data_IF_225354289229
#
_entry.id   IF_225354289229
#
_cell.length_a   1.000
_cell.length_b   1.000
_cell.length_c   1.000
_cell.angle_alpha   90.00
_cell.angle_beta   90.00
_cell.angle_gamma   90.00
#
_symmetry.space_group_name_H-M   'P 1'
#
loop_
_entity.id
_entity.type
_entity.pdbx_description
1 polymer ?
#
# COMPACT_ATOMS: atom_id res chain seq x y z
N UNK A 1 17.62 4.73 -96.22
CA UNK A 1 19.09 5.21 -96.77
C UNK A 1 19.68 5.21 -95.05
N UNK A 2 20.99 4.83 -95.27
CA UNK A 2 21.44 5.15 -93.89
C UNK A 2 22.04 6.64 -93.43
N UNK A 3 22.56 6.15 -92.16
CA UNK A 3 23.32 7.43 -91.70
C UNK A 3 23.10 8.28 -90.71
N UNK A 4 23.50 7.80 -89.35
CA UNK A 4 24.41 7.98 -88.36
C UNK A 4 24.41 9.78 -87.73
N UNK A 5 23.76 9.91 -86.63
CA UNK A 5 25.07 10.58 -86.17
C UNK A 5 24.63 10.70 -84.11
N UNK A 6 25.62 10.99 -83.06
CA UNK A 6 25.72 10.47 -82.16
C UNK A 6 25.81 12.12 -81.61
N UNK A 7 25.74 12.33 -80.17
CA UNK A 7 26.06 13.12 -79.41
C UNK A 7 25.70 14.53 -78.45
N UNK A 8 25.43 14.60 -77.26
CA UNK A 8 26.19 15.22 -76.12
C UNK A 8 24.27 16.15 -75.90
N UNK A 9 24.00 15.47 -74.54
CA UNK A 9 23.91 16.13 -73.20
C UNK A 9 23.65 17.28 -73.06
N UNK A 10 22.93 17.85 -72.13
CA UNK A 10 22.73 18.84 -71.10
C UNK A 10 21.90 18.15 -70.02
N UNK A 11 22.30 17.86 -68.69
CA UNK A 11 21.71 17.57 -67.53
C UNK A 11 20.89 19.28 -67.25
N UNK A 12 20.13 19.51 -66.83
CA UNK A 12 20.01 19.62 -65.34
C UNK A 12 18.43 20.03 -64.83
N UNK A 13 18.83 19.92 -63.36
CA UNK A 13 17.80 18.90 -62.41
C UNK A 13 16.94 20.13 -62.10
N UNK A 14 15.99 19.29 -61.93
CA UNK A 14 15.06 20.13 -60.79
C UNK A 14 13.57 19.26 -60.59
N UNK A 15 13.93 18.28 -59.26
CA UNK A 15 13.44 17.41 -58.12
C UNK A 15 11.73 18.62 -58.31
N UNK A 16 10.43 18.43 -58.27
CA UNK A 16 9.28 18.98 -58.38
C UNK A 16 9.11 18.71 -56.58
N UNK A 17 9.07 19.66 -55.90
CA UNK A 17 8.98 19.94 -54.65
C UNK A 17 7.20 19.68 -54.67
N UNK A 18 7.21 18.78 -53.84
CA UNK A 18 5.13 18.63 -53.35
C UNK A 18 5.28 19.33 -52.33
N UNK A 19 5.44 21.02 -52.44
CA UNK A 19 4.63 21.52 -51.12
C UNK A 19 3.13 21.18 -50.74
N UNK A 20 3.56 20.20 -49.66
CA UNK A 20 2.24 19.98 -48.97
C UNK A 20 2.35 21.07 -47.75
N UNK A 21 1.19 21.85 -47.86
CA UNK A 21 0.90 22.75 -46.67
C UNK A 21 0.32 22.09 -45.79
N UNK A 22 1.33 21.52 -44.53
CA UNK A 22 0.66 21.42 -42.98
C UNK A 22 -0.07 22.50 -42.27
N UNK A 23 -1.37 22.48 -42.52
CA UNK A 23 -2.00 23.34 -41.76
C UNK A 23 -1.68 23.32 -40.30
N UNK A 24 -1.03 23.86 -39.50
CA UNK A 24 -0.90 23.97 -37.87
C UNK A 24 -2.07 23.59 -37.07
N UNK A 25 -2.24 22.34 -36.83
CA UNK A 25 -3.67 21.97 -35.91
C UNK A 25 -3.05 22.51 -34.95
N UNK A 26 -4.42 23.56 -34.38
CA UNK A 26 -4.35 23.90 -32.98
C UNK A 26 -5.00 23.22 -31.99
N UNK A 27 -4.67 21.66 -32.21
CA UNK A 27 -4.60 21.39 -31.04
C UNK A 27 -3.43 20.26 -30.16
N UNK A 28 -2.51 21.30 -29.84
CA UNK A 28 -1.62 20.84 -29.09
C UNK A 28 -2.34 21.29 -27.84
N UNK A 29 -2.76 19.68 -27.63
CA UNK A 29 -3.29 18.99 -25.64
C UNK A 29 -1.64 19.80 -25.28
N UNK A 30 -2.15 20.81 -24.70
CA UNK A 30 -0.87 21.35 -23.56
C UNK A 30 -0.66 20.21 -22.52
N UNK A 31 0.85 19.61 -22.56
CA UNK A 31 1.33 18.98 -21.86
C UNK A 31 0.94 19.06 -20.50
N UNK A 32 0.59 18.60 -19.63
CA UNK A 32 0.15 19.00 -18.38
C UNK A 32 1.97 19.08 -17.66
N UNK A 33 2.54 20.00 -16.89
CA UNK A 33 3.50 19.98 -15.91
C UNK A 33 3.51 18.31 -15.20
N UNK A 34 4.68 17.04 -15.76
CA UNK A 34 4.78 15.85 -14.60
C UNK A 34 4.32 16.49 -13.55
N UNK A 35 3.47 16.13 -12.71
CA UNK A 35 3.20 15.98 -11.33
C UNK A 35 4.92 15.96 -10.18
N UNK A 36 5.28 16.32 -9.29
CA UNK A 36 6.11 16.03 -8.89
C UNK A 36 6.33 14.71 -7.69
N UNK A 37 7.28 13.85 -7.52
CA UNK A 37 7.42 12.79 -6.57
C UNK A 37 6.64 12.59 -5.36
N UNK A 38 5.27 12.20 -5.44
CA UNK A 38 4.80 11.93 -4.34
C UNK A 38 3.52 13.25 -4.43
N UNK A 39 3.17 13.87 -4.69
CA UNK A 39 2.40 15.06 -4.98
C UNK A 39 1.30 14.30 -5.54
N UNK A 40 0.28 13.19 -6.02
CA UNK A 40 -0.39 12.87 -6.82
C UNK A 40 -0.31 11.57 -6.45
N UNK A 41 -1.76 10.24 -6.70
CA UNK A 41 -1.72 9.36 -6.30
C UNK A 41 -1.15 8.45 -7.68
N UNK A 42 -0.87 9.19 -9.25
CA UNK A 42 -0.19 8.40 -10.22
C UNK A 42 1.34 8.37 -10.48
N UNK A 43 2.04 9.65 -9.33
CA UNK A 43 3.60 9.44 -8.94
C UNK A 43 3.90 9.18 -7.43
N UNK A 44 3.41 8.46 -6.90
CA UNK A 44 3.75 8.48 -6.14
C UNK A 44 5.03 8.29 -5.44
N UNK A 45 5.63 8.11 -4.08
CA UNK A 45 6.47 7.81 -3.49
C UNK A 45 6.89 6.65 -3.39
N UNK A 46 7.41 5.95 -4.04
CA UNK A 46 7.47 4.26 -3.91
C UNK A 46 8.50 4.20 -3.48
N UNK A 47 8.64 2.99 -2.51
CA UNK A 47 9.46 2.39 -1.06
C UNK A 47 9.26 1.02 -0.79
N UNK A 48 10.15 0.46 0.13
CA UNK A 48 10.07 -0.70 0.73
C UNK A 48 10.02 -0.44 2.05
N UNK A 49 9.71 -1.00 3.45
CA UNK A 49 9.54 -1.27 4.40
C UNK A 49 10.48 -1.80 5.11
N UNK A 50 10.91 -1.53 6.27
CA UNK A 50 11.78 -2.23 6.79
C UNK A 50 11.16 -2.90 7.78
N UNK A 51 11.02 -4.41 8.09
CA UNK A 51 10.49 -5.10 9.44
C UNK A 51 11.84 -5.37 10.04
N UNK A 52 11.94 -4.84 11.58
CA UNK A 52 12.95 -4.52 12.46
C UNK A 52 13.07 -5.62 13.71
N UNK A 53 11.63 -6.73 13.76
CA UNK A 53 11.27 -8.09 14.67
C UNK A 53 9.87 -8.54 14.83
N UNK A 54 9.26 -7.84 15.73
CA UNK A 54 8.44 -8.20 16.21
C UNK A 54 7.23 -7.58 14.93
N UNK A 55 7.42 -6.50 14.75
CA UNK A 55 6.44 -6.00 13.24
C UNK A 55 6.11 -6.87 12.65
N UNK A 56 7.14 -7.49 12.28
CA UNK A 56 6.99 -8.84 11.05
C UNK A 56 5.20 -9.64 11.47
N UNK A 57 4.74 -9.69 11.96
CA UNK A 57 3.29 -10.05 12.29
C UNK A 57 2.21 -8.69 11.99
N UNK A 58 2.54 -7.71 12.37
CA UNK A 58 1.70 -6.67 11.72
C UNK A 58 1.77 -6.34 9.99
N UNK A 59 2.79 -6.82 9.86
CA UNK A 59 3.28 -5.93 8.37
C UNK A 59 2.73 -7.19 7.46
N UNK A 60 2.74 -8.57 8.19
CA UNK A 60 2.20 -9.38 7.41
C UNK A 60 0.54 -9.64 7.23
N UNK A 61 -0.32 -9.60 8.51
CA UNK A 61 -1.20 -8.59 8.10
C UNK A 61 -1.43 -7.61 7.09
N UNK A 62 -0.64 -6.83 6.64
CA UNK A 62 -0.79 -5.51 5.67
C UNK A 62 -0.56 -6.35 4.63
N UNK A 63 0.02 -7.46 4.38
CA UNK A 63 0.34 -7.87 3.29
C UNK A 63 -0.69 -8.86 2.62
N UNK A 64 -1.28 -9.39 3.71
CA UNK A 64 -2.75 -10.32 3.01
C UNK A 64 -3.61 -9.36 2.83
N UNK A 65 -4.08 -8.14 3.66
CA UNK A 65 -4.66 -7.28 3.23
C UNK A 65 -4.90 -6.85 1.68
N UNK A 66 -3.53 -6.45 1.56
CA UNK A 66 -3.36 -5.77 0.46
C UNK A 66 -2.82 -6.81 -0.88
N UNK A 67 -2.65 -8.20 -0.74
CA UNK A 67 -2.69 -9.10 -1.67
C UNK A 67 -3.66 -9.81 -2.25
N UNK A 68 -4.72 -10.31 -0.48
CA UNK A 68 -5.53 -11.15 -0.89
C UNK A 68 -7.44 -10.33 -0.66
N UNK A 69 -7.46 -8.95 0.18
CA UNK A 69 -8.15 -8.63 0.13
C UNK A 69 -8.66 -6.88 -0.76
N UNK A 70 -7.42 -7.41 -1.72
CA UNK A 70 -8.04 -5.65 -2.48
C UNK A 70 -7.46 -4.29 -1.98
N UNK A 71 -6.99 -4.72 -0.84
CA UNK A 71 -6.68 -2.89 -0.02
C UNK A 71 -5.37 -2.35 -0.58
N UNK A 72 -5.35 -0.76 -0.66
CA UNK A 72 -4.50 0.30 -1.41
C UNK A 72 -2.87 -0.30 -1.24
N UNK A 73 -2.25 -0.37 -1.96
CA UNK A 73 -0.62 0.14 -1.84
C UNK A 73 -0.09 1.17 -1.65
N UNK A 74 -1.09 1.92 -2.89
CA UNK A 74 -0.79 3.53 -3.00
C UNK A 74 -1.72 4.44 -1.77
N UNK A 75 -1.02 4.85 -1.30
CA UNK A 75 -1.81 5.69 0.25
C UNK A 75 -1.59 7.19 0.16
N UNK A 76 -2.18 8.15 0.70
CA UNK A 76 -2.04 9.70 1.10
C UNK A 76 -1.79 9.98 2.37
N UNK A 77 -0.86 9.67 3.20
CA UNK A 77 -0.72 10.18 4.46
C UNK A 77 -1.44 11.48 4.99
N UNK A 78 -2.04 11.32 5.83
CA UNK A 78 -2.75 12.13 6.83
C UNK A 78 -2.58 12.43 7.91
N UNK A 79 -2.93 13.73 8.59
CA UNK A 79 -2.79 14.02 9.94
C UNK A 79 -2.94 13.64 10.94
N UNK A 80 -2.51 13.94 11.76
CA UNK A 80 -2.50 12.93 13.65
C UNK A 80 -4.06 13.35 14.23
N UNK A 81 -4.38 14.21 13.79
CA UNK A 81 -6.27 14.33 14.00
C UNK A 81 -6.86 13.45 13.17
N UNK A 82 -7.10 13.49 12.01
CA UNK A 82 -7.62 12.43 11.09
C UNK A 82 -7.37 10.98 11.58
N UNK A 83 -6.31 10.59 11.78
CA UNK A 83 -5.77 9.18 11.76
C UNK A 83 -6.43 8.68 13.50
N UNK A 84 -6.71 10.27 14.56
CA UNK A 84 -7.31 9.67 15.76
C UNK A 84 -8.89 9.69 15.55
N UNK A 85 -9.48 10.17 14.14
CA UNK A 85 -10.58 10.03 13.74
C UNK A 85 -10.76 8.55 13.18
N UNK A 86 -9.88 8.29 12.56
CA UNK A 86 -10.09 6.51 11.89
C UNK A 86 -9.90 6.03 12.95
N UNK A 87 -9.71 5.55 14.06
CA UNK A 87 -9.48 4.12 15.08
C UNK A 87 -11.00 4.43 15.75
N UNK A 88 -11.55 5.82 15.66
CA UNK A 88 -12.88 5.69 16.45
C UNK A 88 -13.99 4.82 16.17
N UNK A 89 -15.01 4.82 16.86
CA UNK A 89 -16.13 3.34 16.41
C UNK A 89 -17.14 4.44 15.66
N UNK A 90 -17.15 5.61 16.12
CA UNK A 90 -18.21 6.79 15.46
C UNK A 90 -18.19 6.80 13.89
N UNK A 91 -16.92 6.53 13.50
CA UNK A 91 -16.97 6.94 12.16
C UNK A 91 -15.45 6.42 11.67
N UNK A 92 -14.86 5.46 11.95
CA UNK A 92 -13.94 4.56 11.68
C UNK A 92 -13.17 3.13 11.62
N UNK A 93 -12.66 2.74 12.07
CA UNK A 93 -11.88 1.00 12.25
C UNK A 93 -12.41 0.24 13.49
N UNK A 94 -12.91 1.22 14.72
CA UNK A 94 -13.01 0.90 15.81
C UNK A 94 -12.08 0.51 16.90
N UNK A 95 -10.57 0.52 16.33
CA UNK A 95 -9.81 0.43 17.02
C UNK A 95 -9.46 0.72 18.33
N UNK A 96 -9.96 2.24 18.67
CA UNK A 96 -9.59 2.78 19.72
C UNK A 96 -10.13 2.41 20.84
N UNK A 97 -11.00 1.41 20.58
CA UNK A 97 -12.08 0.69 21.95
C UNK A 97 -11.44 -0.87 22.53
N UNK A 98 -10.42 -0.80 22.25
CA UNK A 98 -9.42 -2.10 22.09
C UNK A 98 -9.86 -3.18 22.33
N UNK A 99 -10.91 -3.73 20.72
CA UNK A 99 -11.67 -4.79 20.38
C UNK A 99 -10.89 -6.09 20.41
N UNK A 100 -9.90 -6.49 20.93
CA UNK A 100 -8.80 -7.61 20.74
C UNK A 100 -8.55 -7.54 22.33
N UNK A 101 -8.79 -6.40 23.35
CA UNK A 101 -8.42 -6.63 24.48
C UNK A 101 -9.73 -7.21 25.35
N UNK A 102 -10.90 -6.89 24.59
CA UNK A 102 -12.37 -6.57 25.00
C UNK A 102 -13.25 -7.98 24.06
N UNK A 103 -12.15 -8.86 24.12
CA UNK A 103 -13.19 -9.99 22.87
C UNK A 103 -14.47 -10.25 22.97
N UNK A 104 -14.72 -10.70 24.11
CA UNK A 104 -15.99 -11.11 24.61
C UNK A 104 -17.86 -10.23 24.54
N UNK A 105 -16.74 -8.91 25.11
CA UNK A 105 -17.77 -8.00 24.86
C UNK A 105 -18.47 -7.60 23.10
N UNK A 106 -17.11 -7.23 22.25
CA UNK A 106 -17.39 -7.05 20.81
C UNK A 106 -17.54 -8.27 20.16
N UNK A 107 -17.88 -9.88 20.54
CA UNK A 107 -18.14 -10.93 20.00
C UNK A 107 -17.42 -11.23 19.24
N UNK A 108 -15.83 -11.00 19.14
CA UNK A 108 -14.58 -11.45 18.44
C UNK A 108 -14.62 -12.72 19.11
N UNK A 109 -13.96 -13.66 18.12
CA UNK A 109 -13.95 -14.96 17.96
C UNK A 109 -12.71 -15.16 19.14
N UNK A 110 -12.25 -15.93 20.04
CA UNK A 110 -11.19 -16.09 20.77
C UNK A 110 -9.80 -16.03 20.09
N UNK A 111 -9.06 -15.95 20.65
CA UNK A 111 -7.37 -15.70 19.92
C UNK A 111 -6.68 -17.12 19.88
N UNK A 112 -5.72 -17.15 18.84
CA UNK A 112 -5.36 -18.56 19.32
C UNK A 112 -4.01 -18.40 20.48
N UNK A 113 -3.72 -18.92 21.12
CA UNK A 113 -2.69 -19.58 21.86
C UNK A 113 -1.44 -18.38 20.81
N UNK A 114 -0.59 -18.07 22.41
CA UNK A 114 0.39 -17.34 22.31
C UNK A 114 1.21 -18.31 21.98
N UNK A 115 2.56 -17.79 21.89
CA UNK A 115 3.57 -18.29 21.30
C UNK A 115 5.31 -18.39 21.89
N UNK A 116 5.97 -18.73 21.58
CA UNK A 116 7.09 -18.44 22.26
C UNK A 116 8.15 -16.91 21.50
N UNK A 117 7.50 -16.99 20.17
CA UNK A 117 7.59 -15.82 19.35
C UNK A 117 7.25 -14.95 20.10
N UNK A 118 6.60 -14.42 20.22
CA UNK A 118 5.47 -13.38 20.93
C UNK A 118 6.18 -13.65 22.56
N UNK A 119 7.08 -14.09 22.96
CA UNK A 119 7.50 -14.20 24.66
C UNK A 119 5.81 -14.73 25.13
N UNK A 120 5.06 -15.47 24.55
CA UNK A 120 3.81 -15.90 25.35
C UNK A 120 2.64 -14.51 25.41
N UNK A 121 2.96 -13.01 25.27
CA UNK A 121 2.25 -12.27 25.16
C UNK A 121 1.04 -12.04 24.33
N UNK A 122 -0.36 -11.62 25.24
CA UNK A 122 -1.22 -11.66 24.35
C UNK A 122 -1.70 -11.07 23.55
N UNK A 123 -2.44 -11.23 22.43
CA UNK A 123 -2.83 -10.77 21.19
C UNK A 123 -3.97 -9.35 21.73
N UNK A 124 -3.49 -8.41 22.11
CA UNK A 124 -5.07 -7.32 22.77
C UNK A 124 -4.48 -6.50 22.09
N UNK A 125 -3.60 -6.27 20.76
CA UNK A 125 -3.66 -5.09 20.11
C UNK A 125 -4.32 -4.79 18.85
N UNK A 126 -5.22 -4.22 18.34
CA UNK A 126 -6.04 -3.91 17.07
C UNK A 126 -4.39 -3.43 15.75
N UNK A 127 -4.07 -4.29 15.19
CA UNK A 127 -2.87 -3.90 13.67
C UNK A 127 -4.15 -3.76 12.96
N UNK A 128 -4.18 -2.54 12.27
CA UNK A 128 -4.99 -1.93 11.37
C UNK A 128 -4.63 -1.74 10.32
N UNK A 129 -5.24 -2.26 8.92
CA UNK A 129 -5.02 -1.89 7.69
C UNK A 129 -6.63 -1.58 6.63
N UNK A 130 -5.83 -0.52 5.60
CA UNK A 130 -5.39 0.44 5.34
C UNK A 130 -4.62 1.39 6.68
N UNK A 131 -3.72 1.82 6.59
CA UNK A 131 -3.41 2.52 8.26
C UNK A 131 -4.38 3.52 8.47
N UNK A 132 -4.02 3.79 9.65
CA UNK A 132 -5.53 4.90 9.84
C UNK A 132 -4.40 6.36 10.09
N UNK A 133 -3.23 6.09 9.61
CA UNK A 133 -2.53 7.41 9.32
C UNK A 133 -2.60 8.08 7.71
N UNK A 134 -3.26 6.94 7.19
CA UNK A 134 -3.86 7.47 6.21
C UNK A 134 -5.33 7.28 5.32
N UNK A 135 -5.33 8.40 4.28
CA UNK A 135 -6.49 8.82 3.71
C UNK A 135 -7.56 7.44 3.79
N UNK A 136 -6.87 6.48 3.21
CA UNK A 136 -7.81 5.35 2.70
C UNK A 136 -8.02 4.15 3.80
N UNK A 137 -7.46 5.20 5.64
CA UNK A 137 -7.56 3.82 6.79
C UNK A 137 -8.89 4.40 7.82
N UNK A 138 -9.27 3.91 8.63
CA UNK A 138 -10.30 3.83 9.65
C UNK A 138 -11.71 3.15 8.81
N UNK A 139 -12.53 3.87 8.31
CA UNK A 139 -13.71 2.74 7.65
C UNK A 139 -13.29 1.61 7.04
N UNK A 140 -13.84 0.79 6.77
CA UNK A 140 -13.53 -0.53 6.52
C UNK A 140 -12.27 -1.49 6.18
N UNK A 141 -11.22 -0.75 7.20
CA UNK A 141 -9.86 -1.13 7.84
C UNK A 141 -10.08 -2.62 8.12
N UNK A 142 -9.38 -3.76 7.82
CA UNK A 142 -9.49 -4.65 8.56
C UNK A 142 -8.51 -4.57 9.75
N UNK A 143 -9.33 -5.22 10.72
CA UNK A 143 -8.27 -5.28 11.70
C UNK A 143 -8.02 -6.88 12.30
N UNK A 144 -6.78 -7.06 13.26
CA UNK A 144 -6.08 -8.19 13.33
C UNK A 144 -5.49 -8.47 14.81
N UNK A 145 -5.92 -8.97 15.88
CA UNK A 145 -5.64 -9.34 17.06
C UNK A 145 -4.01 -9.42 17.25
N UNK A 146 -2.97 -8.61 17.82
CA UNK A 146 -1.50 -8.36 17.57
C UNK A 146 -0.84 -8.52 19.13
N UNK A 147 0.36 -8.38 18.97
CA UNK A 147 0.86 -8.23 20.72
C UNK A 147 1.06 -6.48 20.69
N UNK A 148 0.74 -5.80 21.68
CA UNK A 148 0.99 -4.42 21.74
C UNK A 148 2.82 -4.20 21.73
N UNK A 149 3.88 -5.10 21.51
CA UNK A 149 4.70 -5.00 20.94
C UNK A 149 5.58 -5.10 19.72
N UNK A 150 4.25 -5.88 19.05
CA UNK A 150 4.35 -5.69 17.74
C UNK A 150 4.00 -4.43 17.03
N UNK A 151 2.50 -3.80 17.64
CA UNK A 151 2.29 -2.81 17.04
C UNK A 151 3.44 -1.13 17.51
N UNK A 152 4.49 -1.12 18.67
CA UNK A 152 4.66 -0.24 19.29
C UNK A 152 6.05 -0.34 18.11
N UNK A 153 6.56 -1.83 17.85
CA UNK A 153 7.70 -1.68 16.51
C UNK A 153 7.27 -1.24 14.91
N UNK A 154 6.16 -1.60 15.10
CA UNK A 154 5.37 -1.47 13.83
C UNK A 154 4.84 0.42 13.16
N UNK A 155 5.05 0.90 14.62
CA UNK A 155 4.84 2.64 14.52
C UNK A 155 6.03 3.04 14.58
N UNK A 156 7.07 2.40 14.90
CA UNK A 156 8.70 2.73 15.08
C UNK A 156 9.04 3.00 13.46
N UNK A 157 8.98 1.87 13.21
CA UNK A 157 9.31 1.40 11.15
C UNK A 157 8.28 2.53 10.35
N UNK A 158 7.13 2.56 10.77
CA UNK A 158 6.27 3.46 9.80
C UNK A 158 6.91 4.86 10.53
N UNK A 159 7.40 5.08 11.15
CA UNK A 159 7.85 7.06 11.47
C UNK A 159 8.87 6.70 10.93
N UNK A 160 10.09 5.97 10.48
CA UNK A 160 11.48 5.71 10.23
C UNK A 160 10.66 5.60 8.67
N UNK A 161 10.08 4.70 8.19
CA UNK A 161 9.48 4.73 6.92
C UNK A 161 8.94 6.41 6.04
N UNK A 162 8.52 7.01 6.69
CA UNK A 162 7.85 8.39 6.49
C UNK A 162 8.93 9.05 6.75
N UNK A 163 9.55 9.70 7.56
CA UNK A 163 10.82 10.39 7.58
C UNK A 163 11.78 9.73 6.58
N UNK A 164 12.64 8.62 6.15
CA UNK A 164 13.67 8.44 5.26
C UNK A 164 13.15 8.95 3.96
N UNK A 165 11.71 8.62 3.69
CA UNK A 165 11.22 8.56 2.51
C UNK A 165 10.86 10.05 2.06
N UNK A 166 10.62 11.00 2.76
CA UNK A 166 10.40 12.39 3.75
C UNK A 166 8.74 12.73 2.94
N UNK A 167 7.86 11.52 3.49
CA UNK A 167 6.75 11.39 3.02
C UNK A 167 5.88 12.30 4.27
N UNK A 168 5.34 13.36 3.50
CA UNK A 168 4.28 14.56 4.53
C UNK A 168 3.00 14.32 4.73
N UNK A 169 2.31 14.55 5.95
CA UNK A 169 0.93 14.54 5.50
C UNK A 169 0.83 15.80 4.70
N UNK A 170 -0.82 15.02 4.32
CA UNK A 170 -1.40 16.33 3.19
C UNK A 170 -2.29 16.84 4.43
N UNK A 171 -1.60 18.41 3.72
CA UNK A 171 -2.07 19.81 4.23
C UNK A 171 -3.73 20.28 3.86
N UNK A 172 -4.79 19.55 4.88
CA UNK A 172 -6.03 20.14 4.62
C UNK A 172 -6.07 21.77 4.62
N UNK A 173 -5.40 22.41 5.22
CA UNK A 173 -5.41 23.70 5.74
C UNK A 173 -5.13 24.54 4.13
N UNK A 174 -4.18 24.21 3.58
CA UNK A 174 -3.44 24.40 2.04
C UNK A 174 -3.90 23.73 1.05
N UNK A 175 -4.68 22.62 0.66
CA UNK A 175 -4.79 21.61 -0.09
C UNK A 175 -4.13 20.53 -0.48
N UNK A 176 -2.62 21.00 0.30
CA UNK A 176 -1.23 20.70 -0.45
C UNK A 176 -1.02 19.14 -0.22
N UNK A 177 -1.02 18.64 -1.09
CA UNK A 177 -0.19 17.23 -1.58
C UNK A 177 1.02 16.76 -1.67
N UNK A 178 1.92 18.28 -1.55
CA UNK A 178 2.84 17.84 -1.50
C UNK A 178 3.50 16.72 -0.71
N UNK A 179 4.24 15.66 -2.07
CA UNK A 179 4.93 14.43 -0.96
C UNK A 179 4.09 13.61 -0.19
N UNK A 180 2.88 13.83 -0.14
CA UNK A 180 1.99 12.70 0.97
C UNK A 180 1.48 11.26 0.68
N UNK A 181 1.82 11.28 -0.65
CA UNK A 181 1.41 10.19 -1.42
C UNK A 181 2.91 9.18 -1.50
N UNK A 182 2.65 7.85 -1.32
CA UNK A 182 2.82 6.76 -1.29
C UNK A 182 3.11 5.58 -1.62
N UNK A 183 3.84 4.59 -2.38
CA UNK A 183 3.45 3.23 -2.27
C UNK A 183 4.06 2.17 -1.45
N UNK A 184 4.07 1.26 -1.31
CA UNK A 184 4.82 0.22 -0.50
C UNK A 184 4.93 -0.67 -1.27
N UNK A 185 5.91 -0.96 -1.79
CA UNK A 185 6.81 -1.91 -3.26
C UNK A 185 6.84 -3.03 -2.23
N UNK A 186 7.31 -3.32 -0.88
CA UNK A 186 8.02 -4.27 -0.35
C UNK A 186 8.12 -4.13 0.29
N UNK A 187 8.49 -5.45 0.94
CA UNK A 187 9.24 -5.27 2.50
C UNK A 187 10.64 -5.78 2.43
N UNK A 188 11.13 -5.83 3.47
CA UNK A 188 12.86 -6.24 3.75
C UNK A 188 12.92 -6.49 4.98
N UNK A 189 14.15 -7.10 5.29
CA UNK A 189 14.55 -7.49 7.02
C UNK A 189 15.48 -5.83 7.30
N UNK A 190 15.69 -5.42 8.30
CA UNK A 190 16.11 -4.68 8.64
C UNK A 190 17.99 -5.12 8.79
N UNK A 191 18.93 -4.32 8.57
CA UNK A 191 20.55 -5.21 8.41
C UNK A 191 20.21 -4.88 10.08
N UNK A 192 21.12 -5.84 10.52
CA UNK A 192 21.59 -6.35 12.14
C UNK A 192 20.51 -6.47 12.76
N UNK A 193 19.36 -7.27 12.66
CA UNK A 193 18.25 -7.75 13.51
C UNK A 193 18.11 -9.30 13.17
N UNK A 194 17.30 -9.85 13.75
CA UNK A 194 17.05 -11.21 13.77
C UNK A 194 15.78 -11.50 13.09
N UNK A 195 14.82 -9.97 12.55
CA UNK A 195 13.98 -10.10 11.56
C UNK A 195 13.65 -11.01 10.59
N UNK A 196 12.66 -11.88 10.74
CA UNK A 196 11.90 -11.85 9.18
C UNK A 196 10.57 -11.88 8.81
N UNK A 197 10.99 -11.71 7.39
CA UNK A 197 9.18 -11.74 6.74
C UNK A 197 8.47 -12.64 6.66
N UNK A 198 7.50 -12.23 6.82
CA UNK A 198 6.40 -13.36 7.41
C UNK A 198 6.24 -13.89 6.29
N UNK A 199 5.17 -15.00 5.75
CA UNK A 199 4.89 -15.38 4.57
C UNK A 199 3.77 -15.06 3.77
N UNK A 200 2.94 -13.70 3.76
CA UNK A 200 2.16 -13.13 3.20
C UNK A 200 2.84 -12.08 2.50
N UNK A 201 3.87 -11.46 3.57
CA UNK A 201 4.97 -10.74 2.76
C UNK A 201 5.86 -10.90 2.02
N UNK A 202 6.32 -12.40 2.51
CA UNK A 202 7.26 -12.77 0.99
C UNK A 202 6.54 -13.04 -0.02
N UNK A 203 5.22 -13.68 0.02
CA UNK A 203 4.23 -13.58 -1.09
C UNK A 203 3.72 -12.57 -1.93
N UNK A 204 3.52 -11.09 -1.07
CA UNK A 204 3.26 -9.81 -1.72
C UNK A 204 4.57 -9.74 -2.31
N UNK A 205 5.68 -9.69 -2.36
CA UNK A 205 7.14 -9.43 -2.54
C UNK A 205 7.04 -10.10 -3.84
N UNK A 206 7.24 -11.39 -3.58
CA UNK A 206 6.72 -12.07 -5.20
C UNK A 206 5.48 -12.61 -5.80
N UNK A 207 4.93 -11.43 -5.82
CA UNK A 207 3.48 -11.37 -6.12
C UNK A 207 2.58 -12.96 -6.76
N UNK A 208 2.93 -13.94 -5.21
CA UNK A 208 2.09 -15.07 -5.56
C UNK A 208 0.93 -14.82 -4.59
N UNK A 209 -0.18 -15.07 -5.93
CA UNK A 209 -1.41 -15.09 -5.23
C UNK A 209 -2.05 -16.25 -4.32
N UNK A 210 -1.49 -17.40 -4.41
CA UNK A 210 -1.85 -18.83 -4.17
C UNK A 210 -1.85 -18.61 -2.88
N UNK A 211 -1.50 -17.87 -2.08
CA UNK A 211 -1.69 -17.74 -0.28
C UNK A 211 -2.64 -17.23 -0.06
N UNK A 212 -3.93 -16.51 -0.91
CA UNK A 212 -5.08 -16.01 -0.65
C UNK A 212 -5.78 -17.11 -1.12
N UNK A 213 -5.84 -18.36 -1.39
CA UNK A 213 -6.82 -19.35 -1.46
C UNK A 213 -7.03 -19.84 -0.09
N UNK A 214 -8.66 -19.67 0.06
CA UNK A 214 -9.11 -20.86 1.81
C UNK A 214 -8.77 -21.77 1.64
N UNK A 215 -8.01 -22.72 0.96
CA UNK A 215 -7.79 -24.38 1.15
C UNK A 215 -6.25 -23.95 1.37
N UNK A 216 -6.24 -22.94 1.34
CA UNK A 216 -4.41 -22.49 1.70
C UNK A 216 -4.16 -22.17 2.62
N UNK A 217 -3.38 -22.67 4.12
CA UNK A 217 -2.95 -22.28 5.50
C UNK A 217 -1.62 -22.16 5.48
N UNK A 218 -1.73 -20.11 6.04
CA UNK A 218 -0.11 -19.83 5.76
C UNK A 218 -0.09 -19.43 7.28
N UNK A 219 0.74 -20.33 8.10
CA UNK A 219 1.27 -20.09 9.24
C UNK A 219 2.49 -19.21 8.92
N UNK A 220 2.64 -18.03 10.07
CA UNK A 220 4.17 -17.26 10.63
C UNK A 220 3.89 -18.02 11.68
N UNK A 221 5.69 -17.43 11.89
CA UNK A 221 6.26 -17.63 13.03
C UNK A 221 5.78 -17.42 14.43
N UNK A 222 4.76 -16.50 13.94
CA UNK A 222 4.02 -16.05 15.67
C UNK A 222 2.82 -17.77 15.75
N UNK A 223 2.51 -18.71 14.60
CA UNK A 223 2.51 -20.04 15.05
C UNK A 223 0.41 -19.77 14.70
N UNK A 224 0.34 -18.87 14.03
CA UNK A 224 -1.09 -19.04 13.29
C UNK A 224 -1.46 -18.40 12.01
N UNK A 225 -2.27 -18.55 10.99
CA UNK A 225 -3.18 -17.59 9.73
C UNK A 225 -3.97 -16.32 10.33
N UNK A 226 -2.81 -15.51 10.03
CA UNK A 226 -3.92 -13.96 10.16
C UNK A 226 -4.86 -13.92 9.61
N UNK A 227 -5.30 -14.60 8.41
CA UNK A 227 -6.53 -14.28 7.58
C UNK A 227 -7.38 -15.14 8.31
N UNK A 228 -7.21 -16.16 9.37
CA UNK A 228 -8.51 -16.58 10.11
C UNK A 228 -8.92 -15.67 11.36
N UNK A 229 -8.15 -14.75 11.48
CA UNK A 229 -8.77 -13.83 13.00
C UNK A 229 -8.87 -11.86 12.62
N UNK A 230 -9.20 -12.12 11.15
CA UNK A 230 -9.50 -11.20 10.57
C UNK A 230 -10.67 -10.25 10.64
N UNK A 231 -10.80 -9.19 11.33
CA UNK A 231 -12.46 -8.44 11.12
C UNK A 231 -12.70 -7.16 10.85
N UNK A 232 -13.69 -6.74 10.49
CA UNK A 232 -14.02 -5.28 9.92
C UNK A 232 -15.24 -4.78 11.06
N UNK A 233 -15.13 -3.32 11.36
CA UNK A 233 -16.47 -2.63 12.12
C UNK A 233 -17.24 -2.38 11.09
N UNK A 234 -18.62 -3.46 11.27
CA UNK A 234 -19.76 -2.91 10.39
C UNK A 234 -20.46 -1.94 11.17
N UNK A 235 -20.44 -0.78 10.42
CA UNK A 235 -21.42 0.76 11.31
C UNK A 235 -22.84 0.36 11.34
N UNK A 236 -23.41 -0.38 10.07
CA UNK A 236 -24.76 -0.49 10.23
C UNK A 236 -25.35 -1.55 11.54
N UNK A 237 -24.52 -2.56 11.61
CA UNK A 237 -24.39 -3.75 12.41
C UNK A 237 -24.15 -3.09 13.50
N UNK A 238 -23.15 -2.09 14.22
CA UNK A 238 -22.54 -1.85 15.64
C UNK A 238 -21.94 -3.53 15.75
N UNK A 239 -21.37 -3.86 14.98
CA UNK A 239 -20.53 -5.15 15.74
C UNK A 239 -19.22 -5.16 14.89
N UNK A 240 -18.06 -5.94 15.12
CA UNK A 240 -17.04 -6.58 14.37
C UNK A 240 -17.72 -7.82 13.76
N UNK A 241 -17.16 -7.82 12.25
CA UNK A 241 -17.52 -9.02 11.72
C UNK A 241 -16.32 -9.66 10.79
N UNK A 242 -16.43 -10.93 11.00
CA UNK A 242 -15.06 -11.86 10.63
C UNK A 242 -15.24 -11.50 9.02
N UNK A 243 -13.91 -11.32 8.01
CA UNK A 243 -13.85 -10.72 6.98
C UNK A 243 -13.65 -12.29 6.14
N UNK A 244 -13.27 -13.40 6.74
CA UNK A 244 -13.54 -14.81 5.71
C UNK A 244 -11.61 -14.28 5.53
N UNK A 245 -10.91 -15.81 5.11
CA UNK A 245 -9.96 -15.71 4.31
C UNK A 245 -10.44 -15.34 2.76
#
# INVERSE_FOLDING_TARGET
MRIFSIVIAALLCASGFYHAFALPTTNSSVLEPRSKIGDTKSNPIRAEIEIRGEDSLTYDVDCWDMLCKGKPTVMQKVNQNTARKHRQIKTGSGAKNQPFANRVKYGIKASPATSAWAAHRKWSSAEEFPFASTADGGKNAILVGVTENSQEEQKTSLRTFYHSNRIWAYNETTNSSERSWFEITGFKTRAGTTAKIGPYCKAFNARDSKVCSASTKVVGAWGFDVAEYAYVYNHQKKKFEYVGK
#
